data_IF_697563910035
#
_entry.id   IF_697563910035
#
_cell.length_a   1.000
_cell.length_b   1.000
_cell.length_c   1.000
_cell.angle_alpha   90.00
_cell.angle_beta   90.00
_cell.angle_gamma   90.00
#
_symmetry.space_group_name_H-M   'P 1'
#
loop_
_entity.id
_entity.type
_entity.pdbx_description
1 polymer ?
#
# COMPACT_ATOMS: atom_id res chain seq x y z
N UNK A 1 38.53 -0.52 20.58
CA UNK A 1 39.09 -1.82 19.93
C UNK A 1 37.86 -2.96 19.49
N UNK A 2 37.64 -3.38 18.36
CA UNK A 2 37.89 -3.71 16.85
C UNK A 2 37.36 -4.65 16.38
N UNK A 3 36.36 -4.68 15.51
CA UNK A 3 36.22 -5.53 14.51
C UNK A 3 35.74 -7.18 14.50
N UNK A 4 34.40 -7.53 13.79
CA UNK A 4 33.86 -7.23 12.96
C UNK A 4 33.69 -8.93 12.50
N UNK A 5 31.80 -9.05 12.31
CA UNK A 5 31.74 -9.79 11.24
C UNK A 5 31.99 -11.88 11.25
N UNK A 6 30.55 -12.11 11.32
CA UNK A 6 30.57 -13.07 9.87
C UNK A 6 29.81 -14.28 10.37
N UNK A 7 28.74 -14.55 9.59
CA UNK A 7 28.52 -16.44 8.91
C UNK A 7 27.84 -17.11 9.75
N UNK A 8 26.85 -17.44 9.36
CA UNK A 8 26.22 -18.72 9.60
C UNK A 8 26.13 -19.55 8.15
N UNK A 9 27.85 -20.37 8.22
CA UNK A 9 27.85 -20.94 7.25
C UNK A 9 27.04 -22.15 7.17
N UNK A 10 26.05 -22.38 6.23
CA UNK A 10 26.12 -23.88 5.34
C UNK A 10 27.06 -25.00 5.37
N UNK A 11 25.65 -25.57 6.35
CA UNK A 11 26.61 -27.16 6.26
C UNK A 11 25.34 -27.89 5.21
N UNK A 12 25.88 -28.49 3.93
CA UNK A 12 25.31 -29.25 2.42
C UNK A 12 25.80 -30.67 3.35
N UNK A 13 25.01 -31.19 3.73
CA UNK A 13 24.50 -32.87 3.41
C UNK A 13 23.84 -33.33 2.02
N UNK A 14 24.97 -33.94 1.07
CA UNK A 14 24.85 -34.16 -0.37
C UNK A 14 24.15 -35.33 -0.68
N UNK A 15 22.70 -35.01 -0.80
CA UNK A 15 21.82 -35.84 -1.24
C UNK A 15 21.50 -35.90 -3.12
N UNK A 16 22.40 -35.76 -3.84
CA UNK A 16 22.16 -35.87 -5.61
C UNK A 16 21.31 -36.38 -6.13
N UNK A 17 20.07 -35.65 -5.48
CA UNK A 17 19.09 -35.75 -6.58
C UNK A 17 18.91 -34.95 -7.52
N UNK A 18 18.65 -34.85 -9.21
CA UNK A 18 18.83 -33.81 -9.97
C UNK A 18 16.96 -33.50 -9.39
N UNK A 19 17.09 -32.92 -8.86
CA UNK A 19 16.02 -31.43 -8.73
C UNK A 19 16.24 -30.57 -10.12
N UNK A 20 15.50 -30.57 -11.01
CA UNK A 20 16.01 -29.41 -12.14
C UNK A 20 15.11 -28.59 -11.20
N UNK A 21 15.51 -27.21 -10.43
CA UNK A 21 15.00 -26.17 -10.51
C UNK A 21 14.42 -25.83 -11.62
N UNK A 22 13.23 -26.37 -11.96
CA UNK A 22 12.30 -25.51 -12.88
C UNK A 22 11.73 -23.82 -12.03
N UNK A 23 12.61 -22.85 -12.58
CA UNK A 23 12.15 -21.92 -12.12
C UNK A 23 10.83 -21.72 -12.32
N UNK A 24 9.82 -20.60 -11.24
CA UNK A 24 8.62 -21.12 -10.96
C UNK A 24 8.20 -19.82 -12.36
N UNK A 25 7.82 -19.88 -13.29
CA UNK A 25 7.00 -19.25 -14.21
C UNK A 25 5.87 -18.63 -13.84
N UNK A 26 6.12 -17.12 -14.04
CA UNK A 26 4.54 -16.47 -14.02
C UNK A 26 3.73 -16.35 -15.17
N UNK A 27 3.46 -17.74 -15.56
CA UNK A 27 2.88 -18.23 -16.68
C UNK A 27 1.56 -17.52 -16.69
N UNK A 28 0.93 -17.47 -17.56
CA UNK A 28 -0.74 -17.68 -17.96
C UNK A 28 -1.40 -18.49 -17.30
N UNK A 29 -2.08 -18.31 -16.28
CA UNK A 29 -2.41 -19.52 -15.38
C UNK A 29 -3.60 -20.15 -16.56
N UNK A 30 -3.21 -21.62 -16.55
CA UNK A 30 -4.42 -22.02 -17.75
C UNK A 30 -5.20 -22.37 -17.94
N UNK A 31 -5.58 -22.14 -16.40
CA UNK A 31 -7.32 -22.63 -15.63
C UNK A 31 -7.35 -21.46 -14.79
N UNK A 32 -7.68 -20.12 -15.14
CA UNK A 32 -7.31 -19.25 -14.03
C UNK A 32 -9.02 -18.95 -13.15
N UNK A 33 -9.15 -19.19 -12.30
CA UNK A 33 -10.65 -18.94 -11.59
C UNK A 33 -10.93 -17.50 -12.11
N UNK A 34 -11.80 -17.43 -12.82
CA UNK A 34 -12.73 -16.33 -13.84
C UNK A 34 -14.01 -16.13 -13.20
N UNK A 35 -14.32 -15.14 -12.39
CA UNK A 35 -16.04 -14.56 -11.67
C UNK A 35 -16.12 -13.02 -13.01
N UNK A 36 -17.87 -13.21 -13.59
CA UNK A 36 -17.86 -12.17 -14.16
C UNK A 36 -19.49 -12.00 -13.51
N UNK A 37 -19.61 -10.79 -13.74
CA UNK A 37 -21.19 -10.37 -13.38
C UNK A 37 -22.28 -11.29 -14.74
N UNK A 38 -23.28 -11.41 -14.74
CA UNK A 38 -23.80 -11.98 -15.34
C UNK A 38 -24.19 -11.29 -16.59
N UNK A 39 -24.29 -9.92 -16.40
CA UNK A 39 -24.40 -8.75 -17.33
C UNK A 39 -23.25 -7.97 -18.12
N UNK A 40 -21.77 -8.36 -17.25
CA UNK A 40 -20.60 -8.03 -17.38
C UNK A 40 -20.70 -7.15 -18.80
N UNK A 41 -20.81 -5.44 -18.96
CA UNK A 41 -20.61 -4.67 -19.98
C UNK A 41 -18.87 -5.09 -20.66
N UNK A 42 -18.02 -5.17 -19.57
CA UNK A 42 -16.23 -5.37 -20.37
C UNK A 42 -16.07 -6.83 -20.21
N UNK A 43 -15.51 -7.38 -20.84
CA UNK A 43 -14.91 -8.88 -20.88
C UNK A 43 -13.31 -8.26 -20.90
N UNK A 44 -12.28 -9.10 -19.90
CA UNK A 44 -10.74 -9.15 -19.76
C UNK A 44 -10.59 -10.31 -19.93
N UNK A 45 -9.49 -10.53 -20.87
CA UNK A 45 -8.85 -11.47 -21.64
C UNK A 45 -7.19 -11.60 -21.21
N UNK A 46 -6.82 -12.72 -20.52
CA UNK A 46 -5.01 -12.59 -20.08
C UNK A 46 -4.78 -12.85 -21.96
N UNK A 47 -3.75 -11.58 -22.83
CA UNK A 47 -3.43 -11.98 -23.86
C UNK A 47 -1.90 -12.79 -23.48
N UNK A 48 -0.89 -12.44 -23.05
CA UNK A 48 0.51 -12.85 -22.80
C UNK A 48 1.20 -12.54 -21.42
N UNK A 49 1.75 -12.98 -20.79
CA UNK A 49 2.99 -12.30 -19.77
C UNK A 49 4.24 -11.96 -19.87
N UNK A 50 4.85 -10.62 -19.55
CA UNK A 50 6.11 -10.99 -19.62
C UNK A 50 6.95 -11.51 -18.01
N UNK A 51 7.61 -12.53 -17.90
CA UNK A 51 8.31 -12.73 -16.80
C UNK A 51 9.91 -12.16 -16.06
N UNK A 52 10.08 -11.70 -15.29
CA UNK A 52 11.32 -10.86 -14.80
C UNK A 52 12.09 -12.49 -14.61
N UNK A 53 11.61 -14.06 -14.09
CA UNK A 53 12.52 -15.10 -13.61
C UNK A 53 12.50 -14.67 -12.36
N UNK A 54 11.99 -13.83 -11.83
CA UNK A 54 12.37 -13.72 -10.40
C UNK A 54 10.90 -13.39 -9.68
N UNK A 55 10.96 -14.51 -8.51
CA UNK A 55 9.19 -14.85 -7.94
C UNK A 55 9.44 -13.98 -6.29
N UNK A 56 8.63 -13.80 -5.81
CA UNK A 56 8.59 -13.45 -3.95
C UNK A 56 9.61 -12.29 -4.07
N UNK A 57 9.96 -11.48 -4.90
CA UNK A 57 10.71 -10.18 -4.66
C UNK A 57 10.58 -9.06 -4.94
N UNK A 58 9.33 -8.48 -4.94
CA UNK A 58 8.70 -7.19 -5.90
C UNK A 58 9.50 -7.13 -7.42
N UNK A 59 9.64 -7.53 -8.10
CA UNK A 59 10.65 -7.74 -9.21
C UNK A 59 9.88 -7.09 -10.55
N UNK A 60 8.32 -6.91 -10.29
CA UNK A 60 7.19 -6.13 -11.35
C UNK A 60 6.11 -5.37 -10.08
N UNK A 61 6.15 -4.06 -10.23
CA UNK A 61 5.48 -3.47 -9.06
C UNK A 61 4.60 -3.09 -9.58
N UNK A 62 4.67 -1.88 -9.62
CA UNK A 62 3.91 -0.23 -10.42
C UNK A 62 3.97 -0.32 -11.88
N UNK A 63 2.78 -0.55 -12.46
CA UNK A 63 3.27 -0.15 -14.08
C UNK A 63 2.23 0.68 -14.86
N UNK A 64 2.79 1.79 -15.66
CA UNK A 64 2.23 3.06 -16.50
C UNK A 64 2.36 2.57 -18.21
N UNK A 65 1.65 2.88 -18.89
CA UNK A 65 1.32 2.51 -20.56
C UNK A 65 1.46 3.69 -21.45
N UNK A 66 2.90 4.17 -21.91
CA UNK A 66 2.76 4.82 -23.06
C UNK A 66 2.15 4.37 -24.51
N UNK A 67 1.09 5.10 -24.58
CA UNK A 67 0.21 4.40 -26.08
C UNK A 67 0.97 5.29 -27.47
N UNK A 68 1.95 6.37 -27.29
CA UNK A 68 2.61 6.60 -28.79
C UNK A 68 3.48 5.89 -29.14
N UNK A 69 4.55 4.87 -28.05
CA UNK A 69 5.85 4.25 -28.47
C UNK A 69 5.25 2.89 -27.83
N UNK A 70 3.89 2.50 -27.72
CA UNK A 70 3.66 1.13 -27.41
C UNK A 70 4.32 0.66 -26.40
N UNK A 71 4.70 1.24 -25.33
CA UNK A 71 5.88 0.74 -23.97
C UNK A 71 5.08 0.76 -22.76
N UNK A 72 5.52 -0.73 -22.00
CA UNK A 72 4.90 -0.56 -20.54
C UNK A 72 6.12 -0.08 -20.01
N UNK A 73 5.72 0.66 -19.24
CA UNK A 73 7.29 1.06 -17.97
C UNK A 73 6.90 0.24 -16.35
N UNK A 74 7.32 -0.36 -16.21
CA UNK A 74 7.50 -1.37 -14.74
C UNK A 74 8.23 -0.84 -13.57
N UNK A 75 8.34 -0.97 -12.30
CA UNK A 75 9.30 -0.19 -11.31
C UNK A 75 9.92 -1.90 -10.95
N UNK A 76 11.00 -2.56 -11.04
CA UNK A 76 11.57 -3.46 -10.67
C UNK A 76 12.10 -3.46 -8.93
N UNK A 77 11.41 -3.65 -7.84
CA UNK A 77 11.57 -3.24 -6.64
C UNK A 77 12.97 -4.04 -6.60
N UNK A 78 13.08 -5.01 -6.82
CA UNK A 78 14.46 -5.84 -6.98
C UNK A 78 15.72 -5.37 -7.24
N UNK A 79 15.55 -4.64 -8.55
CA UNK A 79 16.69 -4.12 -8.69
C UNK A 79 16.87 -2.49 -8.80
N UNK A 80 15.59 -1.77 -7.81
CA UNK A 80 15.69 -0.06 -8.05
C UNK A 80 15.84 0.17 -9.27
N UNK A 81 15.26 -0.36 -10.56
CA UNK A 81 15.25 0.92 -11.41
C UNK A 81 13.84 0.27 -12.03
N UNK A 82 13.37 0.89 -13.39
CA UNK A 82 12.31 1.16 -14.00
C UNK A 82 12.84 0.42 -15.31
N UNK A 83 12.12 -1.19 -15.67
CA UNK A 83 12.70 -2.02 -16.72
C UNK A 83 11.17 -1.30 -18.00
N UNK A 84 11.81 -1.35 -19.07
CA UNK A 84 10.96 -0.19 -19.92
C UNK A 84 10.43 -1.71 -21.69
N UNK A 85 9.39 -2.41 -21.23
CA UNK A 85 8.38 -3.36 -22.14
C UNK A 85 8.09 -2.55 -23.53
N UNK A 86 8.45 -3.18 -24.67
CA UNK A 86 7.67 -2.74 -25.69
C UNK A 86 6.58 -4.17 -26.43
N UNK A 87 5.78 -3.38 -26.23
CA UNK A 87 4.28 -4.61 -26.54
C UNK A 87 3.79 -3.68 -27.77
N UNK A 88 4.03 -3.71 -28.76
CA UNK A 88 3.99 -3.62 -29.86
C UNK A 88 3.69 -4.56 -30.91
N UNK A 89 3.90 -5.66 -30.38
CA UNK A 89 3.33 -6.99 -30.45
C UNK A 89 2.97 -7.44 -28.90
N UNK A 90 1.29 -7.62 -28.43
CA UNK A 90 0.96 -7.71 -27.03
C UNK A 90 0.99 -8.99 -27.11
N UNK A 91 0.97 -9.90 -27.77
CA UNK A 91 1.26 -11.36 -27.61
C UNK A 91 2.69 -11.74 -27.19
N UNK A 92 3.65 -10.90 -27.54
CA UNK A 92 5.27 -11.12 -27.46
C UNK A 92 5.90 -9.84 -26.85
N UNK A 93 5.16 -9.96 -25.36
CA UNK A 93 6.02 -8.58 -24.84
C UNK A 93 7.59 -8.69 -24.80
N UNK A 94 8.57 -7.67 -24.63
CA UNK A 94 10.16 -7.68 -24.60
C UNK A 94 10.83 -6.65 -23.92
N UNK A 95 11.24 -6.83 -23.49
CA UNK A 95 12.36 -5.73 -22.28
C UNK A 95 13.64 -4.97 -23.50
N UNK A 96 13.06 -3.90 -23.66
CA UNK A 96 14.05 -2.67 -24.29
C UNK A 96 15.11 -2.10 -23.83
N UNK A 97 14.94 -1.80 -22.80
CA UNK A 97 15.48 -1.19 -21.89
C UNK A 97 15.42 -1.00 -20.56
N UNK A 98 15.70 -0.56 -19.82
CA UNK A 98 15.80 -0.03 -18.23
C UNK A 98 16.02 1.62 -18.03
N UNK A 99 15.74 2.07 -17.18
CA UNK A 99 15.98 3.59 -16.45
C UNK A 99 16.18 3.53 -14.94
N UNK A 100 17.34 3.92 -14.67
CA UNK A 100 17.85 3.70 -13.16
C UNK A 100 18.24 5.63 -12.55
N UNK A 101 18.29 5.73 -11.14
CA UNK A 101 18.24 6.78 -10.81
C UNK A 101 19.68 7.10 -10.11
N UNK A 102 20.54 6.29 -11.01
CA UNK A 102 22.27 6.37 -10.34
C UNK A 102 22.13 5.25 -8.81
N UNK A 103 23.83 5.47 -8.47
CA UNK A 103 23.98 4.39 -6.75
C UNK A 103 23.30 5.14 -5.82
N UNK A 104 23.04 4.28 -5.63
CA UNK A 104 22.23 4.29 -3.87
C UNK A 104 20.88 4.99 -3.86
N UNK A 105 20.45 4.93 -4.66
CA UNK A 105 18.79 5.09 -4.70
C UNK A 105 18.12 4.13 -5.21
N UNK A 106 16.12 4.12 -4.65
CA UNK A 106 15.38 3.22 -5.30
C UNK A 106 14.58 3.88 -6.15
N UNK A 107 13.67 3.13 -6.74
CA UNK A 107 12.72 3.72 -7.70
C UNK A 107 11.39 3.31 -7.04
N UNK A 108 10.30 3.57 -6.76
CA UNK A 108 8.81 3.58 -5.99
C UNK A 108 8.25 3.59 -7.25
N UNK A 109 7.63 4.50 -7.69
CA UNK A 109 6.48 4.43 -8.64
C UNK A 109 7.32 4.96 -9.89
N UNK A 110 5.88 5.40 -10.94
CA UNK A 110 6.24 5.83 -12.54
C UNK A 110 5.20 6.07 -12.96
N UNK A 111 5.00 7.48 -13.64
CA UNK A 111 3.80 8.19 -14.57
C UNK A 111 4.48 8.46 -15.91
N UNK A 112 3.93 8.23 -17.13
CA UNK A 112 4.09 8.87 -18.48
C UNK A 112 2.63 9.52 -18.74
N UNK A 113 3.24 10.45 -19.37
CA UNK A 113 2.52 11.50 -20.12
C UNK A 113 2.42 11.38 -21.62
N UNK A 114 1.24 11.70 -22.24
CA UNK A 114 0.97 10.94 -23.60
C UNK A 114 2.42 11.57 -24.75
N UNK A 115 3.21 12.50 -24.29
CA UNK A 115 3.82 13.48 -24.89
C UNK A 115 5.56 12.87 -24.77
N UNK A 116 5.67 11.41 -24.15
CA UNK A 116 6.72 10.74 -23.88
C UNK A 116 7.09 11.39 -22.54
N UNK A 117 6.97 12.59 -21.72
CA UNK A 117 7.33 12.89 -20.13
C UNK A 117 7.38 11.66 -19.69
N UNK A 118 8.01 11.07 -19.21
CA UNK A 118 7.74 10.51 -17.55
C UNK A 118 8.52 10.96 -16.29
N UNK A 119 7.82 10.33 -15.39
CA UNK A 119 8.29 10.97 -14.10
C UNK A 119 8.43 10.15 -12.92
N UNK A 120 9.44 9.44 -12.42
CA UNK A 120 9.58 8.44 -11.29
C UNK A 120 10.26 9.05 -9.93
N UNK A 121 9.05 8.26 -8.96
CA UNK A 121 9.98 8.64 -8.03
C UNK A 121 10.90 8.16 -6.96
N UNK A 122 12.25 8.28 -6.40
CA UNK A 122 13.52 8.37 -6.12
C UNK A 122 13.65 8.68 -4.67
N UNK A 123 14.04 7.33 -4.11
CA UNK A 123 14.65 7.54 -3.02
C UNK A 123 15.97 7.14 -2.37
N UNK A 124 16.46 8.06 -0.97
CA UNK A 124 17.82 6.91 -1.06
C UNK A 124 17.76 6.22 -0.20
N UNK A 125 18.58 5.22 -1.09
CA UNK A 125 18.23 3.22 -0.29
C UNK A 125 19.28 3.10 0.78
N UNK A 126 19.90 4.22 1.66
CA UNK A 126 20.45 4.10 2.94
C UNK A 126 19.95 4.62 3.80
N UNK A 127 18.49 5.81 3.50
CA UNK A 127 17.97 6.55 4.35
C UNK A 127 16.67 6.84 3.77
N UNK A 128 15.99 6.00 3.63
CA UNK A 128 14.10 6.39 3.39
C UNK A 128 13.97 7.18 3.99
N UNK A 129 14.26 7.90 5.42
CA UNK A 129 14.08 9.21 6.48
C UNK A 129 14.16 10.88 5.37
N UNK A 130 15.23 10.53 4.44
CA UNK A 130 15.91 11.64 3.92
C UNK A 130 14.76 12.29 2.87
N UNK A 131 14.83 13.28 2.42
CA UNK A 131 13.74 13.58 1.17
C UNK A 131 14.65 13.17 -0.17
N UNK A 132 13.47 12.75 -0.77
CA UNK A 132 13.63 12.11 -2.37
C UNK A 132 13.47 13.31 -3.05
N UNK A 133 13.31 12.87 -4.55
CA UNK A 133 12.91 12.87 -5.63
C UNK A 133 12.40 12.84 -6.58
N UNK A 134 11.88 13.59 -7.30
CA UNK A 134 11.11 12.94 -8.82
C UNK A 134 11.95 13.07 -9.76
N UNK A 135 12.49 12.26 -10.45
CA UNK A 135 13.18 11.89 -11.65
C UNK A 135 12.14 12.76 -13.22
N UNK A 136 12.73 13.10 -13.52
CA UNK A 136 12.71 12.92 -15.48
C UNK A 136 12.91 12.38 -16.20
N UNK A 137 12.46 11.56 -17.14
CA UNK A 137 13.05 11.17 -18.50
C UNK A 137 12.17 11.29 -19.49
N UNK A 138 12.84 10.87 -20.77
CA UNK A 138 11.57 10.41 -21.97
C UNK A 138 11.57 8.96 -22.21
N UNK A 139 10.12 8.31 -22.20
CA UNK A 139 9.77 7.22 -22.54
C UNK A 139 10.37 6.37 -23.70
N UNK A 140 10.56 7.11 -24.46
CA UNK A 140 11.08 6.58 -25.74
C UNK A 140 12.99 6.76 -26.09
N UNK A 141 13.47 8.05 -25.78
CA UNK A 141 14.46 7.49 -25.60
C UNK A 141 15.28 6.82 -24.56
N UNK A 142 14.55 7.33 -23.33
CA UNK A 142 14.94 6.26 -22.16
C UNK A 142 16.43 7.68 -21.29
N UNK A 143 16.48 8.50 -21.89
CA UNK A 143 17.04 9.61 -21.76
C UNK A 143 16.47 10.24 -20.37
N UNK A 144 17.43 10.20 -19.33
CA UNK A 144 16.92 11.05 -17.78
C UNK A 144 17.63 12.96 -17.93
N UNK A 145 16.47 13.06 -17.87
CA UNK A 145 16.89 15.10 -17.81
C UNK A 145 17.50 15.21 -16.26
N UNK A 146 16.64 15.70 -15.40
CA UNK A 146 17.28 16.31 -14.15
C UNK A 146 15.77 16.09 -13.12
N UNK A 147 16.13 15.74 -11.91
CA UNK A 147 15.70 15.60 -11.10
C UNK A 147 14.91 16.81 -10.21
N UNK A 148 13.97 17.05 -9.22
CA UNK A 148 14.32 18.17 -8.02
C UNK A 148 13.50 17.06 -7.18
N UNK A 149 13.28 17.98 -6.33
CA UNK A 149 13.73 17.35 -4.52
C UNK A 149 12.17 17.26 -4.01
N UNK A 150 11.51 16.45 -3.45
CA UNK A 150 10.34 15.69 -2.69
C UNK A 150 10.37 15.83 -1.42
N UNK A 151 9.47 15.07 -0.45
CA UNK A 151 9.83 14.83 0.57
C UNK A 151 10.19 13.53 1.16
N UNK A 152 10.14 12.94 1.98
CA UNK A 152 10.59 11.89 2.77
C UNK A 152 10.05 11.01 2.14
N UNK A 153 10.72 9.65 1.40
CA UNK A 153 9.82 8.60 0.91
C UNK A 153 8.83 8.53 -0.10
N UNK A 154 8.75 9.17 -1.14
CA UNK A 154 8.48 9.41 -2.04
C UNK A 154 7.60 7.93 -2.88
N UNK A 155 6.64 7.70 -2.10
CA UNK A 155 6.01 6.05 -2.94
C UNK A 155 5.21 5.85 -4.22
N UNK A 156 4.39 6.75 -4.03
CA UNK A 156 3.83 6.94 -5.72
C UNK A 156 3.45 8.23 -6.52
N UNK A 157 3.90 8.23 -7.62
CA UNK A 157 3.69 9.53 -8.81
C UNK A 157 2.16 9.14 -9.37
N UNK A 158 1.89 10.53 -9.74
CA UNK A 158 0.45 10.51 -10.94
C UNK A 158 0.55 11.29 -11.66
N UNK A 159 0.36 11.71 -12.94
CA UNK A 159 0.42 12.77 -13.75
C UNK A 159 -0.98 13.00 -13.85
N UNK A 160 -1.54 14.26 -13.93
CA UNK A 160 -3.12 14.86 -13.77
C UNK A 160 -3.45 14.55 -15.14
N UNK A 161 -4.86 14.49 -15.68
CA UNK A 161 -5.24 14.36 -17.16
C UNK A 161 -4.79 15.15 -17.96
N UNK A 162 -5.16 16.56 -17.63
CA UNK A 162 -4.68 17.54 -18.51
C UNK A 162 -3.22 17.63 -18.81
N UNK A 163 -1.85 16.40 -18.08
CA UNK A 163 -0.50 16.82 -18.24
C UNK A 163 0.28 18.02 -17.87
N UNK A 164 -0.79 18.81 -17.06
CA UNK A 164 0.21 20.07 -16.26
C UNK A 164 0.58 20.07 -15.09
N UNK A 165 0.17 18.67 -14.09
CA UNK A 165 1.16 18.63 -12.59
C UNK A 165 1.22 16.60 -12.64
N UNK A 166 2.68 16.66 -11.75
CA UNK A 166 2.66 15.53 -11.03
C UNK A 166 2.10 15.69 -9.87
N UNK A 167 1.73 14.54 -9.23
CA UNK A 167 1.57 14.62 -7.92
C UNK A 167 2.59 13.15 -7.06
N UNK A 168 3.37 13.31 -6.15
CA UNK A 168 3.72 12.50 -4.92
C UNK A 168 3.15 12.23 -4.09
N UNK A 169 3.02 11.23 -3.49
CA UNK A 169 2.97 10.94 -2.15
C UNK A 169 4.09 10.87 -1.41
N UNK A 170 4.38 11.22 -0.38
CA UNK A 170 5.68 11.30 0.11
C UNK A 170 5.17 10.96 1.80
N UNK A 171 4.98 9.16 1.84
CA UNK A 171 4.51 8.69 2.81
C UNK A 171 5.50 8.88 3.85
N UNK A 172 6.68 8.69 4.20
CA UNK A 172 7.38 9.57 5.16
C UNK A 172 7.74 8.34 6.52
N UNK A 173 7.71 7.18 5.79
CA UNK A 173 7.95 6.36 7.18
C UNK A 173 8.73 6.60 8.04
N UNK A 174 8.79 6.06 9.44
CA UNK A 174 9.75 6.33 9.99
C UNK A 174 10.87 5.51 9.97
N UNK A 175 12.51 6.02 10.81
CA UNK A 175 13.25 4.77 10.97
C UNK A 175 13.03 3.66 11.29
N UNK A 176 13.63 2.29 11.48
CA UNK A 176 13.50 1.32 11.79
C UNK A 176 13.06 1.47 13.56
N UNK A 177 14.48 2.35 14.52
CA UNK A 177 14.27 2.20 15.13
C UNK A 177 13.33 3.64 16.13
N UNK A 178 12.30 4.08 14.73
CA UNK A 178 11.98 5.25 15.51
C UNK A 178 12.99 6.90 15.49
N UNK A 179 14.26 6.50 15.40
CA UNK A 179 14.46 7.94 15.97
C UNK A 179 14.54 9.10 15.26
N UNK A 180 13.93 8.70 14.07
CA UNK A 180 13.74 9.51 13.03
C UNK A 180 12.00 9.49 12.63
N UNK A 181 11.19 10.41 12.58
CA UNK A 181 10.25 10.21 12.47
C UNK A 181 9.33 11.83 11.27
N UNK A 182 10.11 11.38 9.83
CA UNK A 182 9.48 12.39 8.82
C UNK A 182 8.10 13.17 9.07
N UNK A 183 7.58 13.95 8.96
CA UNK A 183 6.37 14.41 8.36
C UNK A 183 5.79 14.22 6.96
N UNK A 184 4.83 13.14 6.53
CA UNK A 184 4.66 12.90 5.61
C UNK A 184 3.52 14.01 4.64
N UNK A 185 3.82 14.10 3.37
CA UNK A 185 3.25 15.19 2.64
C UNK A 185 3.05 14.73 1.25
N UNK A 186 2.09 15.69 0.37
CA UNK A 186 1.67 15.71 -1.19
C UNK A 186 2.63 16.55 -1.67
N UNK A 187 3.77 16.15 -2.54
CA UNK A 187 4.09 16.87 -3.46
C UNK A 187 3.33 17.22 -5.21
N UNK A 188 2.92 18.65 -5.08
CA UNK A 188 2.66 19.32 -6.62
C UNK A 188 3.44 19.25 -7.33
N UNK A 189 4.13 19.09 -8.35
CA UNK A 189 5.15 19.42 -9.03
C UNK A 189 3.84 20.13 -10.42
N UNK A 190 4.14 21.58 -10.77
CA UNK A 190 3.82 21.44 -11.89
C UNK A 190 5.18 21.39 -13.53
N UNK A 191 4.43 20.51 -14.37
CA UNK A 191 4.88 20.36 -15.21
C UNK A 191 5.08 20.99 -16.79
N UNK A 192 6.36 20.86 -17.59
CA UNK A 192 6.36 21.70 -18.75
C UNK A 192 5.50 20.80 -19.91
N UNK A 193 5.72 21.74 -21.20
CA UNK A 193 4.43 21.78 -21.70
C UNK A 193 5.14 20.84 -22.76
N UNK A 194 6.54 20.03 -22.45
CA UNK A 194 7.32 18.98 -23.29
C UNK A 194 8.25 18.38 -22.15
N UNK A 195 8.77 17.11 -23.18
CA UNK A 195 9.33 16.40 -22.40
C UNK A 195 10.80 16.69 -21.79
N UNK A 196 10.95 17.70 -20.64
CA UNK A 196 11.70 18.59 -19.79
C UNK A 196 11.47 18.17 -18.44
N UNK A 197 12.79 18.28 -17.85
CA UNK A 197 12.38 18.49 -16.43
C UNK A 197 11.70 18.98 -15.84
N UNK A 198 10.92 19.86 -15.01
CA UNK A 198 10.74 21.12 -13.72
C UNK A 198 11.94 21.48 -13.20
N UNK A 199 11.83 22.76 -12.31
CA UNK A 199 12.53 23.06 -11.91
C UNK A 199 12.30 23.13 -10.20
N UNK A 200 12.76 23.09 -9.64
CA UNK A 200 12.44 23.49 -8.18
C UNK A 200 11.82 24.60 -7.48
N UNK A 201 11.48 25.54 -8.54
CA UNK A 201 10.37 26.39 -7.81
C UNK A 201 9.27 25.95 -8.23
N UNK A 202 9.33 25.03 -9.31
CA UNK A 202 7.93 24.42 -9.59
C UNK A 202 7.54 23.45 -8.26
N UNK A 203 7.72 23.20 -7.58
CA UNK A 203 7.12 22.22 -6.21
C UNK A 203 6.58 22.71 -5.33
N UNK A 204 5.53 22.48 -4.86
CA UNK A 204 4.84 23.14 -3.75
C UNK A 204 4.42 21.71 -3.08
N UNK A 205 4.20 21.88 -1.96
CA UNK A 205 3.74 20.86 -0.70
C UNK A 205 2.53 20.94 -0.07
N UNK A 206 1.70 20.18 -0.38
CA UNK A 206 0.56 19.70 0.75
C UNK A 206 0.87 19.26 1.81
N UNK A 207 0.94 19.81 2.87
CA UNK A 207 1.14 19.10 4.33
C UNK A 207 0.05 18.81 5.20
N UNK A 208 0.32 18.45 6.70
CA UNK A 208 -0.87 17.87 7.37
C UNK A 208 -0.53 18.75 8.66
N UNK A 209 0.14 20.06 8.98
CA UNK A 209 0.05 20.35 9.90
C UNK A 209 -0.80 21.44 10.55
N UNK A 210 -1.86 21.80 9.58
CA UNK A 210 -3.12 22.17 10.12
C UNK A 210 -3.85 21.35 10.87
N UNK A 211 -3.58 20.14 11.07
CA UNK A 211 -4.25 18.80 11.55
C UNK A 211 -3.32 18.44 13.10
N UNK A 212 -2.26 18.96 13.59
CA UNK A 212 -1.85 19.78 14.49
C UNK A 212 -2.49 20.03 15.51
N UNK A 213 -3.36 20.61 15.06
CA UNK A 213 -4.09 21.63 15.93
C UNK A 213 -5.33 20.88 16.64
N UNK A 214 -5.44 20.76 17.81
CA UNK A 214 -6.75 20.43 18.76
C UNK A 214 -7.50 20.42 17.99
N UNK A 215 -8.69 19.18 17.86
CA UNK A 215 -10.20 18.99 17.48
C UNK A 215 -9.92 19.17 15.73
N UNK A 216 -8.89 19.27 15.12
CA UNK A 216 -8.93 19.23 13.87
C UNK A 216 -8.73 17.74 12.93
N UNK A 217 -8.31 16.91 13.41
CA UNK A 217 -8.39 15.53 13.08
C UNK A 217 -9.72 15.06 13.18
N UNK A 218 -10.43 14.77 12.03
CA UNK A 218 -11.77 13.92 12.45
C UNK A 218 -11.74 12.79 12.99
N UNK A 219 -13.03 12.83 13.67
CA UNK A 219 -12.98 11.19 14.45
C UNK A 219 -13.15 10.13 13.78
N UNK A 220 -12.46 8.60 14.47
CA UNK A 220 -12.14 7.70 13.24
C UNK A 220 -10.84 7.11 12.24
N UNK A 221 -10.63 8.57 12.30
CA UNK A 221 -8.92 8.45 11.91
C UNK A 221 -7.91 8.03 12.67
N UNK A 222 -6.93 7.22 12.27
CA UNK A 222 -6.02 6.01 13.54
C UNK A 222 -5.00 7.12 13.81
N UNK A 223 -4.43 7.42 15.01
CA UNK A 223 -3.16 8.02 15.30
C UNK A 223 -2.89 7.27 16.63
N UNK A 224 -1.72 6.77 15.91
CA UNK A 224 -1.28 5.47 17.22
C UNK A 224 0.56 5.72 16.48
N UNK A 225 1.38 4.59 17.89
CA UNK A 225 2.66 4.49 18.10
C UNK A 225 3.12 5.21 18.80
N UNK A 226 4.53 5.26 18.65
CA UNK A 226 5.36 6.62 19.54
C UNK A 226 4.60 7.69 19.76
N UNK A 227 5.22 8.62 20.69
CA UNK A 227 4.77 9.85 20.75
C UNK A 227 5.61 10.62 19.92
N UNK A 228 4.44 11.50 19.15
CA UNK A 228 4.99 12.61 17.54
C UNK A 228 3.46 13.02 17.40
N UNK A 229 3.76 14.39 16.37
CA UNK A 229 2.30 14.85 15.96
C UNK A 229 1.57 14.31 14.82
N UNK A 230 0.27 14.65 14.80
CA UNK A 230 -0.84 14.12 13.83
C UNK A 230 0.23 14.20 11.89
N UNK A 231 0.86 15.10 12.41
CA UNK A 231 1.48 15.59 10.82
C UNK A 231 2.74 14.65 10.39
N UNK A 232 3.56 13.77 11.54
CA UNK A 232 4.46 12.75 11.76
C UNK A 232 4.02 11.40 12.03
N UNK A 233 2.58 11.39 11.87
CA UNK A 233 1.92 10.18 12.31
C UNK A 233 1.05 9.71 10.26
N UNK A 234 0.87 10.48 9.62
CA UNK A 234 -0.24 10.83 8.66
C UNK A 234 0.58 10.97 7.50
N UNK A 235 0.62 9.05 6.61
CA UNK A 235 1.51 8.45 6.02
C UNK A 235 1.04 8.66 4.38
N UNK A 236 0.87 8.96 3.71
CA UNK A 236 0.37 9.43 2.42
C UNK A 236 1.18 8.52 1.08
N UNK A 237 0.39 7.57 0.77
CA UNK A 237 0.77 6.07 0.04
C UNK A 237 0.19 6.06 -1.21
N UNK A 238 -1.14 6.16 -1.93
CA UNK A 238 -1.46 6.02 -2.75
C UNK A 238 -2.24 7.19 -3.43
N UNK A 239 -2.27 7.51 -4.78
CA UNK A 239 -2.86 9.29 -5.30
C UNK A 239 -3.90 8.52 -6.38
N UNK A 240 -4.79 9.36 -6.65
CA UNK A 240 -6.06 9.63 -7.29
C UNK A 240 -6.22 10.83 -7.84
N UNK A 241 -6.01 10.74 -9.66
CA UNK A 241 -6.66 12.68 -9.86
C UNK A 241 -8.34 12.55 -10.31
N UNK A 242 -9.25 13.51 -9.75
CA UNK A 242 -10.44 13.58 -10.56
C UNK A 242 -10.41 15.40 -10.72
N UNK A 243 -10.18 15.54 -11.74
CA UNK A 243 -10.34 17.13 -11.99
C UNK A 243 -9.04 18.29 -11.38
N UNK A 244 -9.72 19.24 -10.60
CA UNK A 244 -8.90 20.46 -9.69
C UNK A 244 -8.25 19.57 -8.68
N UNK A 245 -9.10 18.17 -8.49
CA UNK A 245 -8.87 17.56 -6.98
C UNK A 245 -8.04 16.01 -6.99
N UNK A 246 -7.17 16.01 -5.52
CA UNK A 246 -6.27 14.64 -5.37
C UNK A 246 -7.15 13.99 -4.08
N UNK A 247 -7.48 12.35 -4.46
CA UNK A 247 -7.35 12.01 -3.24
C UNK A 247 -6.42 11.33 -3.01
N UNK A 248 -5.80 10.85 -1.56
CA UNK A 248 -4.59 10.17 -1.43
C UNK A 248 -4.95 9.35 0.15
N UNK A 249 -4.91 8.09 -0.46
CA UNK A 249 -4.56 7.43 0.47
C UNK A 249 -3.45 7.70 2.06
N UNK A 250 -4.37 6.97 3.05
CA UNK A 250 -4.02 7.16 4.53
C UNK A 250 -3.99 5.57 5.10
N UNK A 251 -2.99 4.82 4.55
CA UNK A 251 -3.34 3.35 4.57
C UNK A 251 -3.47 3.35 6.64
N UNK A 252 -2.44 3.22 7.05
CA UNK A 252 -2.27 3.21 8.57
C UNK A 252 -3.61 3.75 9.48
N UNK A 253 -3.57 5.15 9.02
CA UNK A 253 -4.70 5.97 9.56
C UNK A 253 -5.87 5.37 8.92
N UNK A 254 -6.50 4.44 8.13
CA UNK A 254 -7.39 4.09 7.62
C UNK A 254 -8.29 5.05 7.40
N UNK A 255 -7.81 6.42 6.53
CA UNK A 255 -8.46 7.25 5.92
C UNK A 255 -7.97 7.79 4.40
N UNK A 256 -9.38 8.63 4.09
CA UNK A 256 -8.23 9.14 2.77
C UNK A 256 -8.19 10.96 2.74
N UNK A 257 -6.76 11.22 2.27
CA UNK A 257 -6.86 13.03 2.62
C UNK A 257 -7.19 13.73 1.02
N UNK A 258 -8.01 14.64 0.84
CA UNK A 258 -8.32 15.38 0.11
C UNK A 258 -7.71 16.89 0.26
N UNK A 259 -6.53 16.57 -1.67
CA UNK A 259 -6.22 17.25 -1.94
C UNK A 259 -6.42 18.59 -2.69
N UNK A 260 -6.57 19.81 -3.02
CA UNK A 260 -6.41 21.05 -4.09
C UNK A 260 -4.88 21.37 -4.50
N UNK A 261 -5.26 20.73 -6.10
CA UNK A 261 -3.62 20.80 -6.32
C UNK A 261 -3.67 22.34 -7.16
N UNK A 262 -4.65 23.45 -7.27
CA UNK A 262 -4.07 24.53 -7.59
C UNK A 262 -3.67 25.34 -6.45
N UNK A 263 -3.40 24.95 -5.48
CA UNK A 263 -3.35 25.47 -3.72
C UNK A 263 -1.94 24.79 -3.31
N UNK A 264 -2.12 23.35 -3.78
CA UNK A 264 -1.40 22.77 -3.01
C UNK A 264 -1.75 22.59 -1.58
N UNK A 265 -2.97 22.45 -1.13
CA UNK A 265 -3.12 22.37 0.39
C UNK A 265 -4.27 20.60 0.17
N UNK A 266 -3.86 19.90 1.76
CA UNK A 266 -4.76 19.15 2.02
C UNK A 266 -5.87 19.94 2.97
N UNK A 267 -7.30 19.78 2.15
CA UNK A 267 -8.69 20.56 2.52
C UNK A 267 -9.62 19.54 2.94
N UNK A 268 -9.56 18.34 3.74
CA UNK A 268 -10.33 17.22 4.20
C UNK A 268 -9.45 15.99 4.38
N UNK A 269 -9.88 15.42 5.62
CA UNK A 269 -9.12 14.04 5.68
C UNK A 269 -10.57 13.48 5.58
N UNK A 270 -11.16 12.23 5.55
CA UNK A 270 -11.94 11.37 5.46
C UNK A 270 -12.10 10.07 6.15
N UNK A 271 -12.11 9.21 7.13
CA UNK A 271 -12.02 8.25 7.91
C UNK A 271 -12.81 7.60 7.46
N UNK A 272 -13.00 6.08 7.04
CA UNK A 272 -13.17 4.97 6.05
C UNK A 272 -13.91 4.34 7.05
N UNK A 273 -13.33 3.81 8.37
CA UNK A 273 -14.86 3.44 9.60
C UNK A 273 -13.86 1.42 9.11
N UNK A 274 -14.85 0.82 9.78
CA UNK A 274 -14.66 -0.38 9.94
C UNK A 274 -15.48 -1.69 8.79
N UNK A 275 -15.05 -2.82 8.43
CA UNK A 275 -16.39 -4.52 8.58
C UNK A 275 -16.37 -4.90 10.05
N UNK A 276 -17.72 -5.25 10.08
CA UNK A 276 -17.94 -5.65 11.22
C UNK A 276 -18.13 -7.35 10.86
N UNK A 277 -16.73 -7.95 11.27
CA UNK A 277 -16.84 -9.85 10.89
C UNK A 277 -18.18 -10.28 11.75
N UNK A 278 -18.37 -9.91 12.59
CA UNK A 278 -20.15 -10.59 13.34
C UNK A 278 -20.96 -11.00 12.53
N UNK A 279 -21.04 -10.30 11.21
CA UNK A 279 -21.75 -10.21 10.15
C UNK A 279 -21.36 -10.58 8.18
N UNK A 280 -20.33 -10.08 8.35
CA UNK A 280 -19.22 -10.32 7.48
C UNK A 280 -18.50 -11.28 7.25
N UNK A 281 -18.67 -12.51 6.82
CA UNK A 281 -18.32 -13.96 7.05
C UNK A 281 -16.26 -13.40 6.78
N UNK A 282 -15.94 -14.49 7.60
CA UNK A 282 -13.93 -14.29 6.90
C UNK A 282 -13.46 -15.74 7.07
N UNK A 283 -12.60 -16.20 6.55
CA UNK A 283 -11.48 -17.15 7.13
C UNK A 283 -10.54 -16.79 7.62
N UNK A 284 -10.21 -16.87 9.05
CA UNK A 284 -8.83 -16.74 10.11
C UNK A 284 -7.84 -17.52 9.87
N UNK A 285 -8.07 -18.54 9.82
CA UNK A 285 -6.77 -19.48 10.54
C UNK A 285 -6.58 -19.93 8.53
N UNK A 286 -5.15 -19.89 8.53
CA UNK A 286 -3.94 -20.41 7.62
C UNK A 286 -3.50 -21.76 8.36
N UNK A 287 -3.98 -22.97 9.40
CA UNK A 287 -3.33 -23.80 10.01
C UNK A 287 -4.31 -24.79 10.18
N UNK A 288 -6.01 -24.56 9.84
CA UNK A 288 -6.72 -25.80 10.52
C UNK A 288 -6.95 -26.75 9.04
N UNK A 289 -6.31 -26.66 7.97
CA UNK A 289 -6.30 -27.32 7.11
C UNK A 289 -7.27 -27.34 6.17
N UNK A 290 -8.71 -26.31 5.83
CA UNK A 290 -9.79 -26.60 5.62
C UNK A 290 -10.03 -24.67 5.15
N UNK A 291 -11.60 -24.51 4.95
CA UNK A 291 -11.80 -23.08 4.53
C UNK A 291 -12.65 -23.06 4.58
N UNK A 292 -12.62 -22.44 5.73
CA UNK A 292 -13.65 -21.73 7.40
C UNK A 292 -14.10 -20.56 7.08
N UNK A 293 -15.23 -20.15 6.00
CA UNK A 293 -15.65 -18.90 5.94
C UNK A 293 -17.04 -18.70 6.85
N UNK A 294 -16.39 -18.27 8.38
CA UNK A 294 -17.59 -17.83 9.27
C UNK A 294 -17.42 -16.45 9.62
N UNK A 295 -18.35 -16.41 10.37
CA UNK A 295 -18.51 -14.97 11.42
C UNK A 295 -17.85 -15.15 12.44
N UNK A 296 -16.94 -13.72 12.81
CA UNK A 296 -16.39 -13.79 14.26
C UNK A 296 -16.45 -12.16 15.08
N UNK A 297 -16.28 -12.52 16.37
CA UNK A 297 -16.75 -10.84 16.58
C UNK A 297 -15.02 -10.05 16.70
N UNK A 298 -14.73 -9.88 15.45
CA UNK A 298 -13.55 -9.00 15.15
C UNK A 298 -14.13 -7.52 14.08
N UNK A 299 -13.36 -6.65 13.57
CA UNK A 299 -13.72 -5.60 13.10
C UNK A 299 -12.62 -5.36 12.52
N UNK A 300 -12.84 -5.60 11.00
CA UNK A 300 -11.62 -5.40 9.99
C UNK A 300 -11.58 -3.93 9.52
N UNK A 301 -9.87 -3.52 9.87
CA UNK A 301 -10.16 -2.30 9.50
C UNK A 301 -9.83 -2.06 7.67
N UNK A 302 -10.83 -1.03 6.99
CA UNK A 302 -10.40 -1.26 5.43
C UNK A 302 -8.42 -0.92 4.75
N UNK A 303 -8.03 0.10 5.67
CA UNK A 303 -6.85 0.39 5.44
C UNK A 303 -6.62 0.66 3.73
N UNK A 304 -6.77 1.50 3.08
CA UNK A 304 -6.91 1.68 1.60
C UNK A 304 -5.33 1.66 1.04
N UNK A 305 -4.94 0.84 0.13
CA UNK A 305 -3.60 1.09 -0.27
C UNK A 305 -3.91 1.45 -1.70
N UNK A 306 -4.03 1.19 -2.64
CA UNK A 306 -4.34 1.34 -3.99
C UNK A 306 -5.44 1.54 -4.17
N UNK A 307 -5.76 3.10 -4.62
CA UNK A 307 -6.93 3.53 -5.19
C UNK A 307 -7.44 4.45 -6.51
N UNK A 308 -8.26 4.03 -6.86
CA UNK A 308 -8.59 4.74 -8.30
C UNK A 308 -9.95 5.19 -8.32
N UNK A 309 -9.99 6.45 -9.08
CA UNK A 309 -11.11 7.57 -9.07
C UNK A 309 -12.30 7.32 -9.98
N UNK A 310 -12.99 7.42 -10.52
CA UNK A 310 -14.00 7.79 -11.63
C UNK A 310 -15.33 8.43 -11.06
N UNK A 311 -16.02 9.24 -12.55
CA UNK A 311 -16.99 9.90 -12.00
C UNK A 311 -18.47 9.20 -13.24
N UNK A 312 -19.52 9.69 -12.07
CA UNK A 312 -20.70 8.60 -12.89
C UNK A 312 -21.76 10.38 -12.35
N UNK A 313 -22.59 10.55 -13.26
CA UNK A 313 -23.31 11.97 -13.23
C UNK A 313 -22.89 13.47 -12.42
N UNK A 314 -21.58 13.54 -12.05
CA UNK A 314 -20.89 14.59 -11.69
C UNK A 314 -20.80 14.13 -10.48
N UNK A 315 -20.90 12.90 -10.00
CA UNK A 315 -20.34 12.41 -8.29
C UNK A 315 -19.26 11.64 -8.93
N UNK A 316 -18.12 11.89 -7.90
CA UNK A 316 -16.78 11.65 -7.72
C UNK A 316 -16.59 10.31 -6.56
N UNK A 317 -16.52 9.07 -7.21
CA UNK A 317 -16.65 8.04 -6.65
C UNK A 317 -14.97 7.23 -6.65
N UNK A 318 -14.38 7.50 -5.25
CA UNK A 318 -13.16 6.14 -4.91
C UNK A 318 -12.86 4.98 -4.43
N UNK A 319 -12.79 4.08 -5.78
CA UNK A 319 -12.27 2.41 -5.08
C UNK A 319 -10.72 2.62 -4.54
N UNK A 320 -11.06 2.00 -3.72
CA UNK A 320 -9.58 1.63 -2.32
C UNK A 320 -10.07 -0.11 -2.47
N UNK A 321 -8.50 -0.30 -2.39
CA UNK A 321 -8.23 -1.87 -2.29
C UNK A 321 -8.45 -2.21 -1.03
N UNK A 322 -8.73 -2.61 0.09
CA UNK A 322 -8.60 -2.68 1.31
C UNK A 322 -7.48 -4.16 1.64
N UNK A 323 -6.47 -3.85 1.14
CA UNK A 323 -5.32 -4.42 1.56
C UNK A 323 -5.11 -5.15 3.25
N UNK A 324 -5.00 -4.09 3.64
CA UNK A 324 -4.03 -3.78 5.06
C UNK A 324 -2.84 -3.82 5.18
N UNK A 325 -2.04 -2.87 5.60
CA UNK A 325 -0.53 -2.73 6.64
C UNK A 325 -0.63 -2.62 8.07
N UNK A 326 0.60 -2.41 8.26
CA UNK A 326 0.77 -2.56 9.99
C UNK A 326 2.11 -1.94 9.89
N UNK A 327 2.53 -1.18 10.96
CA UNK A 327 3.75 -0.58 11.47
C UNK A 327 4.04 -1.52 12.50
N UNK A 328 5.16 -2.20 11.83
CA UNK A 328 6.10 -3.42 12.21
C UNK A 328 7.48 -3.14 12.18
N UNK A 329 7.99 -2.40 13.39
CA UNK A 329 9.24 -1.68 13.36
C UNK A 329 10.48 -2.26 14.55
N UNK A 330 11.36 -2.33 14.43
CA UNK A 330 12.28 -2.68 15.42
C UNK A 330 11.96 -1.08 16.38
N UNK A 331 11.79 -0.34 16.75
CA UNK A 331 11.21 0.32 17.65
C UNK A 331 10.13 0.36 18.37
N UNK A 332 8.98 -0.20 17.36
CA UNK A 332 7.53 -0.32 17.53
C UNK A 332 6.71 -1.41 16.56
N UNK A 333 6.11 -1.92 17.35
CA UNK A 333 5.08 -3.14 16.44
C UNK A 333 4.18 -2.62 16.87
N UNK A 334 2.91 -3.02 16.13
CA UNK A 334 1.58 -3.15 16.67
C UNK A 334 0.66 -4.46 16.40
N UNK A 335 1.54 -5.24 15.80
CA UNK A 335 1.16 -6.42 15.40
C UNK A 335 1.47 -7.25 16.71
N UNK A 336 -0.31 -8.33 16.69
CA UNK A 336 0.09 -9.29 17.62
C UNK A 336 -1.07 -10.61 16.94
N UNK A 337 -0.87 -11.75 17.66
CA UNK A 337 -1.53 -12.89 16.31
C UNK A 337 -2.68 -12.71 18.24
N UNK A 338 -3.82 -13.31 17.69
CA UNK A 338 -5.27 -13.20 18.93
C UNK A 338 -4.58 -14.38 20.03
N UNK A 339 -3.73 -14.95 19.50
CA UNK A 339 -3.32 -16.54 21.13
C UNK A 339 -2.60 -15.82 22.00
N UNK A 340 -1.56 -14.48 21.52
CA UNK A 340 -0.61 -14.38 22.34
C UNK A 340 -1.34 -13.13 23.50
N UNK A 341 -2.73 -13.11 23.19
CA UNK A 341 -3.18 -11.56 24.13
C UNK A 341 -3.02 -12.24 25.33
N UNK A 342 -3.03 -11.80 26.27
CA UNK A 342 -2.51 -12.37 28.14
C UNK A 342 -0.79 -12.67 28.08
N UNK A 343 0.22 -12.49 27.19
CA UNK A 343 1.48 -13.21 26.75
C UNK A 343 1.94 -11.74 28.00
N UNK A 344 2.24 -12.36 28.86
CA UNK A 344 2.97 -11.38 29.76
C UNK A 344 4.77 -11.16 29.53
N UNK A 345 5.47 -11.74 29.15
CA UNK A 345 6.69 -11.97 28.70
C UNK A 345 6.62 -10.99 27.37
N UNK A 346 5.42 -11.02 26.12
CA UNK A 346 5.53 -9.97 25.15
C UNK A 346 4.88 -8.53 25.62
N UNK A 347 4.32 -8.42 27.04
CA UNK A 347 3.62 -7.08 27.40
C UNK A 347 2.00 -7.32 26.89
N UNK A 348 1.41 -8.22 26.16
CA UNK A 348 0.33 -8.35 25.44
C UNK A 348 -0.68 -8.45 26.58
N UNK A 349 -1.54 -7.37 26.90
CA UNK A 349 -2.55 -7.69 27.67
C UNK A 349 -3.69 -8.71 27.29
N UNK A 350 -4.62 -9.39 28.30
CA UNK A 350 -5.26 -10.38 27.75
C UNK A 350 -6.51 -9.61 27.23
N UNK A 351 -7.25 -10.45 26.40
CA UNK A 351 -8.90 -10.31 26.03
C UNK A 351 -9.78 -10.47 27.26
N UNK A 352 -10.65 -9.30 27.77
CA UNK A 352 -11.59 -9.07 28.64
C UNK A 352 -12.16 -10.81 28.85
N UNK A 353 -12.09 -11.65 30.12
CA UNK A 353 -12.73 -12.56 30.31
C UNK A 353 -14.60 -12.84 30.07
N UNK A 354 -15.17 -11.72 29.79
CA UNK A 354 -16.52 -11.44 29.14
C UNK A 354 -16.72 -11.05 27.59
N UNK A 355 -15.76 -11.34 27.27
CA UNK A 355 -15.13 -10.61 25.53
C UNK A 355 -16.87 -10.68 24.82
N UNK A 356 -17.10 -9.37 24.29
CA UNK A 356 -18.77 -9.87 23.79
C UNK A 356 -19.69 -10.78 24.09
N UNK A 357 -19.74 -10.97 25.34
CA UNK A 357 -20.40 -11.79 26.13
C UNK A 357 -20.71 -13.23 26.26
N UNK A 358 -18.93 -13.49 25.69
CA UNK A 358 -18.59 -14.98 26.20
C UNK A 358 -18.14 -15.28 27.22
N UNK A 359 -18.12 -16.40 27.74
CA UNK A 359 -17.79 -17.05 29.09
C UNK A 359 -15.98 -17.04 28.82
N UNK A 360 -15.35 -17.06 29.78
CA UNK A 360 -13.80 -17.11 30.24
C UNK A 360 -13.22 -18.77 29.04
N UNK A 361 -13.99 -19.65 29.04
CA UNK A 361 -13.58 -20.74 28.84
C UNK A 361 -13.86 -20.62 27.25
N UNK A 362 -15.11 -19.61 26.77
CA UNK A 362 -15.39 -19.30 25.07
C UNK A 362 -14.13 -18.25 24.46
N UNK A 363 -13.95 -17.61 25.45
CA UNK A 363 -12.41 -16.91 25.36
C UNK A 363 -11.65 -17.47 24.69
N UNK A 364 -10.77 -18.58 25.50
CA UNK A 364 -9.64 -19.22 25.52
C UNK A 364 -10.14 -20.21 24.19
N UNK A 365 -11.63 -20.76 23.79
CA UNK A 365 -11.81 -21.51 22.51
C UNK A 365 -11.65 -20.43 21.32
N UNK A 366 -11.56 -19.07 21.81
CA UNK A 366 -11.42 -17.82 20.79
C UNK A 366 -9.93 -17.76 20.11
N UNK A 367 -9.70 -18.01 21.11
CA UNK A 367 -7.77 -18.17 21.07
C UNK A 367 -6.73 -19.24 20.59
N UNK A 368 -7.58 -20.40 20.42
CA UNK A 368 -6.59 -21.67 19.46
C UNK A 368 -6.47 -21.77 18.14
N UNK A 369 -5.64 -21.64 17.90
CA UNK A 369 -5.25 -21.86 16.48
C UNK A 369 -6.11 -22.55 15.34
N UNK A 370 -6.98 -23.38 15.21
CA UNK A 370 -7.81 -23.27 14.67
C UNK A 370 -9.41 -22.29 14.42
N UNK A 371 -9.02 -21.20 15.32
CA UNK A 371 -10.01 -20.22 15.35
C UNK A 371 -9.27 -19.36 15.13
N UNK A 372 -9.47 -17.92 15.86
CA UNK A 372 -8.83 -16.74 16.29
C UNK A 372 -7.15 -17.08 16.30
N UNK A 373 -7.05 -17.48 16.97
CA UNK A 373 -5.65 -17.67 17.44
C UNK A 373 -4.41 -17.29 16.20
N UNK A 374 -4.44 -17.52 15.07
CA UNK A 374 -3.92 -17.63 13.98
C UNK A 374 -3.68 -16.05 13.08
N UNK A 375 -4.97 -15.23 13.58
CA UNK A 375 -4.75 -14.32 12.88
C UNK A 375 -4.43 -13.27 13.72
N UNK A 376 -3.42 -12.53 12.51
CA UNK A 376 -2.77 -10.89 13.23
C UNK A 376 -3.43 -9.99 13.43
N UNK A 377 -3.56 -9.10 14.32
CA UNK A 377 -4.41 -8.34 14.31
C UNK A 377 -3.49 -7.09 15.30
N UNK A 378 -3.90 -5.41 15.60
CA UNK A 378 -3.63 -4.35 16.09
C UNK A 378 -3.62 -4.37 17.31
N UNK A 379 -2.55 -4.04 18.14
CA UNK A 379 -2.43 -3.68 19.56
C UNK A 379 -2.98 -2.38 20.19
N UNK A 380 -2.85 -1.51 18.76
CA UNK A 380 -2.97 -0.24 18.69
C UNK A 380 -4.46 0.25 19.62
N UNK A 381 -5.34 -0.69 19.26
CA UNK A 381 -6.76 0.07 18.97
C UNK A 381 -7.44 -1.33 19.96
N UNK A 382 -8.40 -0.85 20.63
CA UNK A 382 -9.54 -1.86 21.56
C UNK A 382 -9.45 -2.21 22.47
N UNK A 383 -8.21 -2.03 23.51
CA UNK A 383 -7.53 -2.06 24.54
C UNK A 383 -8.54 -1.05 25.92
N UNK A 384 -9.17 -1.74 26.33
CA UNK A 384 -9.89 -0.95 27.84
C UNK A 384 -9.09 -0.71 28.97
N UNK A 385 -8.43 0.60 29.09
CA UNK A 385 -7.82 1.06 30.31
C UNK A 385 -8.42 1.12 31.38
N UNK A 386 -9.35 1.32 31.51
CA UNK A 386 -10.33 0.61 32.85
C UNK A 386 -10.70 -0.94 33.40
N UNK A 387 -10.30 -1.28 32.54
CA UNK A 387 -10.56 -3.17 33.19
C UNK A 387 -8.78 -3.75 32.79
N UNK A 388 -8.13 -2.99 32.19
CA UNK A 388 -6.80 -3.76 31.66
C UNK A 388 -7.24 -4.68 30.94
N UNK A 389 -7.65 -4.55 30.01
CA UNK A 389 -7.95 -5.78 28.77
C UNK A 389 -8.66 -5.32 27.69
N UNK A 390 -8.43 -6.00 26.47
CA UNK A 390 -8.79 -5.72 25.16
C UNK A 390 -10.72 -6.36 25.06
N UNK A 391 -11.30 -5.21 24.85
CA UNK A 391 -12.97 -5.80 24.51
C UNK A 391 -13.15 -5.40 22.90
N UNK A 392 -12.25 -5.14 22.48
CA UNK A 392 -12.47 -5.24 21.12
C UNK A 392 -11.34 -5.96 20.17
N UNK A 393 -11.27 -6.51 19.23
CA UNK A 393 -10.31 -6.86 18.08
C UNK A 393 -10.41 -6.52 17.01
N UNK A 394 -9.12 -5.80 16.37
CA UNK A 394 -9.59 -5.32 14.95
C UNK A 394 -8.03 -5.99 14.00
N UNK A 395 -8.38 -6.23 12.93
CA UNK A 395 -7.42 -6.99 12.10
C UNK A 395 -7.10 -5.99 11.28
N UNK A 396 -6.25 -6.42 10.64
CA UNK A 396 -5.41 -5.24 9.64
C UNK A 396 -6.77 -6.13 7.94
N UNK A 397 -6.61 -4.75 7.55
CA UNK A 397 -7.48 -5.08 6.29
C UNK A 397 -8.78 -5.37 6.52
N UNK A 398 -9.35 -5.17 5.54
CA UNK A 398 -11.07 -6.10 5.34
C UNK A 398 -11.22 -7.01 4.15
N UNK A 399 -10.35 -7.46 3.50
CA UNK A 399 -10.12 -8.77 2.50
C UNK A 399 -10.91 -8.69 1.09
N UNK A 400 -10.49 -7.38 0.74
CA UNK A 400 -11.65 -6.66 -0.29
C UNK A 400 -10.88 -5.79 -1.25
N UNK A 401 -12.12 -4.82 -1.50
CA UNK A 401 -12.16 -3.57 -1.90
C UNK A 401 -13.74 -2.90 -1.77
N UNK A 402 -13.38 -1.58 -1.12
CA UNK A 402 -14.62 -0.81 -1.00
C UNK A 402 -14.81 0.87 -1.79
N UNK A 403 -16.00 0.95 -2.30
CA UNK A 403 -16.13 2.27 -2.91
C UNK A 403 -16.59 3.37 -1.75
N UNK A 404 -16.25 4.55 -2.02
CA UNK A 404 -16.54 5.86 -1.44
C UNK A 404 -16.93 6.71 -2.29
N UNK A 405 -17.78 7.65 -1.81
CA UNK A 405 -18.50 9.25 -2.84
C UNK A 405 -17.36 10.01 -2.07
N UNK A 406 -17.53 11.23 -2.40
CA UNK A 406 -16.29 12.51 -2.15
C UNK A 406 -16.34 13.06 -0.62
N UNK A 407 -17.41 11.97 -0.25
CA UNK A 407 -17.43 13.24 1.26
C UNK A 407 -16.94 11.70 2.42
N UNK A 408 -16.44 10.52 1.47
CA UNK A 408 -15.73 9.72 2.43
C UNK A 408 -17.12 8.39 2.53
N UNK A 409 -17.99 8.97 2.60
CA UNK A 409 -19.43 7.76 2.88
C UNK A 409 -19.82 6.51 2.05
N UNK A 410 -18.91 5.37 2.61
CA UNK A 410 -18.83 4.13 1.66
C UNK A 410 -20.76 3.84 0.86
N UNK A 411 -20.32 3.26 -0.47
CA UNK A 411 -21.68 3.23 -1.04
C UNK A 411 -21.66 1.75 -1.56
N UNK A 412 -20.24 1.30 -1.14
CA UNK A 412 -20.27 -0.21 -1.90
C UNK A 412 -18.86 -1.07 -0.86
N UNK A 413 -19.30 -2.02 -0.30
CA UNK A 413 -18.23 -2.61 -0.35
C UNK A 413 -17.89 -4.78 -0.60
N UNK A 414 -17.15 -5.16 -1.26
CA UNK A 414 -17.06 -6.53 -1.79
C UNK A 414 -17.19 -7.74 -0.73
N UNK A 415 -17.26 -6.85 0.69
CA UNK A 415 -17.78 -8.08 1.70
C UNK A 415 -16.86 -9.63 1.07
N UNK A 416 -17.33 -10.44 1.28
CA UNK A 416 -16.69 -11.70 1.74
C UNK A 416 -16.03 -12.15 0.12
N UNK A 417 -16.70 -11.57 -0.84
CA UNK A 417 -16.91 -11.89 -2.27
C UNK A 417 -15.45 -12.85 -2.75
N UNK A 418 -14.46 -12.18 -1.91
CA UNK A 418 -13.32 -12.64 -2.69
C UNK A 418 -12.40 -13.76 -2.03
N UNK A 419 -12.91 -14.04 -1.62
CA UNK A 419 -12.59 -15.21 -0.29
C UNK A 419 -13.33 -16.44 -1.12
N UNK A 420 -14.70 -16.25 -1.05
CA UNK A 420 -15.81 -17.01 -1.67
C UNK A 420 -15.28 -17.09 -3.29
N UNK A 421 -14.86 -16.27 -3.58
CA UNK A 421 -14.55 -16.44 -5.39
C UNK A 421 -13.04 -17.34 -5.35
N UNK A 422 -12.38 -17.14 -4.76
CA UNK A 422 -11.02 -17.56 -4.76
C UNK A 422 -10.75 -18.56 -3.77
N UNK A 423 -11.03 -19.20 -3.01
CA UNK A 423 -11.46 -20.18 -2.21
C UNK A 423 -10.95 -21.45 -2.95
#
# INVERSE_FOLDING_TARGET
>A
MSLRRSAVALCAAAATGLSLFVPAHAAIVAEPVVHSAADARLAVTPISTYETGIFDASAAEIVDYHAGTRRVLTVNAESGQIDVLDISDPTAPSKVGSVDAGQGTVINSVSVRADGLAVATVEPAADKTAPGSLLFFDAESLETFDTVTVGSLPDMVTITEDGRHALVANEAEPAEDYSVDPEGSVSVVTLPSGPAAASQDDVRTADFRAYNEPDALPEGVRIFGPEGTVAENLEPEYITVQGGTAYVSLQENNALAVVDIETATVTKILPLGTVDHSVVPLDVSDRDGEITIDTWPVKGILQPDSIASYQVDGTTFVVTANEGDARDWEGYSEEARVKDFGDEEEGIAPLCEDYHGLTADEVADLQEDENLGRLTVTTADGYNAERGCYDEIYSFGARGFSIVDENGNRVFNSDDQFERITA
#
